data_IF_081869722922
#
_entry.id   IF_081869722922
#
_cell.length_a   1.000
_cell.length_b   1.000
_cell.length_c   1.000
_cell.angle_alpha   90.00
_cell.angle_beta   90.00
_cell.angle_gamma   90.00
#
_symmetry.space_group_name_H-M   'P 1'
#
loop_
_entity.id
_entity.type
_entity.pdbx_description
1 polymer ?
#
# COMPACT_ATOMS: atom_id res chain seq x y z
N UNK A 1 -14.66 78.77 4.93
CA UNK A 1 -15.74 77.61 4.52
C UNK A 1 -13.95 76.52 4.10
N UNK A 2 -13.78 75.23 5.18
CA UNK A 2 -12.86 75.06 4.79
C UNK A 2 -12.98 73.55 3.81
N UNK A 3 -12.57 73.68 2.37
CA UNK A 3 -12.99 72.15 1.79
C UNK A 3 -11.71 71.10 2.02
N UNK A 4 -12.72 70.15 2.90
CA UNK A 4 -12.04 68.73 2.93
C UNK A 4 -11.44 67.94 1.66
N UNK A 5 -10.19 67.83 1.29
CA UNK A 5 -10.16 66.86 0.07
C UNK A 5 -9.83 65.56 0.83
N UNK A 6 -10.75 64.28 0.24
CA UNK A 6 -10.61 63.36 0.54
C UNK A 6 -9.91 62.13 -0.15
N UNK A 7 -8.48 62.20 -0.32
CA UNK A 7 -7.80 60.92 -1.11
C UNK A 7 -7.77 60.27 -1.00
N UNK A 8 -8.77 59.00 -1.66
CA UNK A 8 -9.07 58.18 -1.73
C UNK A 8 -7.76 56.83 -2.39
N UNK A 9 -7.04 56.36 -1.37
CA UNK A 9 -5.79 55.69 -1.56
C UNK A 9 -6.30 53.79 -1.75
N UNK A 10 -6.70 53.84 -3.25
CA UNK A 10 -6.89 52.75 -3.78
C UNK A 10 -5.76 51.80 -4.00
N UNK A 11 -5.65 51.15 -2.96
CA UNK A 11 -4.40 50.22 -3.44
C UNK A 11 -4.86 48.75 -3.78
N UNK A 12 -4.14 48.76 -5.12
CA UNK A 12 -4.37 47.96 -6.38
C UNK A 12 -3.45 46.55 -5.89
N UNK A 13 -3.78 45.84 -5.21
CA UNK A 13 -3.40 44.95 -5.03
C UNK A 13 -3.04 44.60 -6.60
N UNK A 14 -1.99 44.41 -7.09
CA UNK A 14 -0.98 43.78 -7.74
C UNK A 14 -1.03 41.96 -7.50
N UNK A 15 -1.75 41.00 -8.08
CA UNK A 15 -1.85 40.32 -8.15
C UNK A 15 -0.41 39.78 -8.91
N UNK A 16 0.76 39.61 -8.57
CA UNK A 16 1.67 38.84 -9.40
C UNK A 16 0.50 37.70 -9.54
N UNK A 17 0.70 37.03 -10.95
CA UNK A 17 0.45 35.80 -11.41
C UNK A 17 1.89 35.37 -10.78
N UNK A 18 2.12 34.57 -9.86
CA UNK A 18 3.31 33.60 -9.84
C UNK A 18 2.54 32.63 -10.96
N UNK A 19 3.88 32.82 -11.70
CA UNK A 19 4.00 31.58 -13.05
C UNK A 19 3.61 29.79 -11.83
N UNK A 20 3.45 29.25 -13.15
CA UNK A 20 3.41 27.69 -12.71
C UNK A 20 4.74 27.18 -11.80
N UNK A 21 4.08 26.60 -10.68
CA UNK A 21 4.73 26.00 -9.32
C UNK A 21 5.58 24.46 -9.77
N UNK A 22 6.62 24.15 -10.39
CA UNK A 22 6.79 22.37 -10.43
C UNK A 22 7.02 21.75 -9.07
N UNK A 23 6.43 20.74 -8.61
CA UNK A 23 5.92 20.05 -8.15
C UNK A 23 6.73 18.67 -8.07
N UNK A 24 7.27 17.61 -7.76
CA UNK A 24 7.74 16.28 -7.77
C UNK A 24 6.77 15.38 -6.91
N UNK A 25 5.94 14.51 -7.03
CA UNK A 25 5.40 13.68 -6.02
C UNK A 25 6.14 12.41 -6.71
N UNK A 26 6.61 11.47 -5.66
CA UNK A 26 6.84 10.57 -5.37
C UNK A 26 6.48 9.87 -5.07
N UNK A 27 5.86 8.58 -5.39
CA UNK A 27 4.75 7.48 -4.49
C UNK A 27 5.42 6.18 -4.61
N UNK A 28 4.88 5.25 -3.97
CA UNK A 28 4.73 3.45 -3.65
C UNK A 28 3.82 3.57 -3.27
N UNK A 29 3.37 2.32 -3.27
CA UNK A 29 2.28 0.98 -2.54
C UNK A 29 2.54 -0.03 -2.73
N UNK A 30 1.08 -0.97 -1.72
CA UNK A 30 1.80 -2.56 -1.81
C UNK A 30 3.20 -2.98 -1.83
N UNK A 31 3.73 -2.33 -0.65
CA UNK A 31 4.87 -2.62 -0.53
C UNK A 31 5.46 -4.20 0.60
N UNK A 32 4.63 -4.50 1.19
CA UNK A 32 4.33 -5.46 1.82
C UNK A 32 5.48 -6.24 2.60
N UNK A 33 6.53 -5.45 2.98
CA UNK A 33 7.55 -5.28 4.13
C UNK A 33 8.74 -5.66 3.18
N UNK A 34 8.61 -5.75 2.01
CA UNK A 34 10.05 -6.40 0.83
C UNK A 34 10.87 -5.38 1.26
N UNK A 35 12.25 -6.43 2.48
CA UNK A 35 12.92 -5.52 3.28
C UNK A 35 14.25 -5.80 2.16
N UNK A 36 14.72 -7.06 1.96
CA UNK A 36 15.76 -7.52 0.56
C UNK A 36 15.88 -6.89 -0.72
N UNK A 37 17.05 -6.41 -0.94
CA UNK A 37 16.97 -6.59 -2.50
C UNK A 37 17.26 -8.00 -3.49
N UNK A 38 17.40 -8.62 -3.76
CA UNK A 38 17.96 -9.47 -4.84
C UNK A 38 18.77 -9.30 -6.17
N UNK A 39 19.64 -9.57 -5.43
CA UNK A 39 20.65 -9.67 -6.84
C UNK A 39 20.24 -10.62 -7.93
N UNK A 40 20.28 -9.89 -9.28
CA UNK A 40 20.35 -10.26 -10.22
C UNK A 40 22.10 -10.49 -11.06
N UNK A 41 22.30 -11.98 -10.91
CA UNK A 41 23.50 -12.48 -11.45
C UNK A 41 23.39 -12.08 -13.16
N UNK A 42 22.69 -11.90 -14.05
CA UNK A 42 22.85 -11.87 -15.23
C UNK A 42 22.84 -10.25 -15.34
N UNK A 43 21.71 -9.43 -14.91
CA UNK A 43 21.96 -7.86 -14.87
C UNK A 43 22.91 -7.49 -14.37
N UNK A 44 23.44 -7.79 -12.70
CA UNK A 44 24.30 -7.60 -12.63
C UNK A 44 24.23 -6.32 -11.64
N UNK A 45 22.56 -6.30 -10.80
CA UNK A 45 21.76 -5.35 -10.69
C UNK A 45 21.29 -5.90 -9.41
N UNK A 46 20.99 -5.04 -7.88
CA UNK A 46 20.54 -5.43 -7.08
C UNK A 46 19.12 -4.87 -7.20
N UNK A 47 17.65 -5.44 -7.01
CA UNK A 47 16.13 -5.06 -7.08
C UNK A 47 15.47 -5.23 -6.18
N UNK A 48 14.59 -3.95 -5.88
CA UNK A 48 13.59 -4.06 -4.87
C UNK A 48 13.90 -3.49 -3.84
N UNK A 49 13.57 -3.42 -2.72
CA UNK A 49 14.09 -3.57 -1.02
C UNK A 49 14.39 -2.48 -0.51
N UNK A 50 14.01 -1.99 0.69
CA UNK A 50 14.13 -0.48 1.18
C UNK A 50 15.54 0.17 1.22
N UNK A 51 16.64 -0.53 1.12
CA UNK A 51 17.97 -0.24 0.45
C UNK A 51 17.86 0.35 -0.93
N UNK A 52 17.68 0.07 -1.60
CA UNK A 52 17.59 0.35 -3.05
C UNK A 52 16.67 1.77 -3.23
N UNK A 53 15.42 1.52 -2.65
CA UNK A 53 14.37 2.95 -2.40
C UNK A 53 15.10 3.90 -1.49
N UNK A 54 16.06 3.49 -0.07
CA UNK A 54 16.57 4.67 0.14
C UNK A 54 17.40 5.57 -0.81
N UNK A 55 18.58 4.41 -1.39
CA UNK A 55 19.46 5.29 -2.29
C UNK A 55 18.29 6.12 -3.75
N UNK A 56 17.22 5.11 -4.21
CA UNK A 56 16.82 6.00 -5.78
C UNK A 56 16.12 7.43 -4.83
N UNK A 57 15.51 7.48 -3.80
CA UNK A 57 14.67 8.17 -3.27
C UNK A 57 15.35 9.67 -2.79
N UNK A 58 16.68 9.15 -2.22
CA UNK A 58 17.31 10.18 -2.37
C UNK A 58 18.16 11.20 -3.50
N UNK A 59 18.62 10.64 -4.13
CA UNK A 59 19.12 10.95 -5.33
C UNK A 59 17.83 11.55 -6.00
N UNK A 60 16.53 10.77 -6.11
CA UNK A 60 15.25 12.10 -6.75
C UNK A 60 14.89 13.16 -6.13
N UNK A 61 14.95 12.71 -4.83
CA UNK A 61 14.77 13.99 -3.99
C UNK A 61 15.74 15.56 -4.25
N UNK A 62 16.76 15.04 -3.96
CA UNK A 62 18.28 15.89 -4.31
C UNK A 62 18.01 16.57 -6.18
N UNK A 63 17.20 15.45 -7.29
CA UNK A 63 17.22 16.48 -8.02
C UNK A 63 16.08 17.07 -8.32
N UNK A 64 14.90 16.76 -7.49
CA UNK A 64 13.74 17.62 -7.58
C UNK A 64 13.28 18.05 -5.92
N UNK A 65 14.01 19.09 -5.53
CA UNK A 65 14.03 19.51 -3.90
C UNK A 65 12.81 19.88 -3.84
N UNK A 66 11.96 20.58 -4.37
CA UNK A 66 10.75 20.72 -4.02
C UNK A 66 9.19 19.47 -4.73
N UNK A 67 9.69 18.33 -3.60
CA UNK A 67 9.01 17.08 -3.77
C UNK A 67 8.16 16.23 -2.34
N UNK A 68 7.34 16.30 -2.62
CA UNK A 68 6.69 14.95 -1.39
C UNK A 68 6.85 13.46 -1.70
N UNK A 69 7.02 12.65 -0.95
CA UNK A 69 6.62 10.91 -0.75
C UNK A 69 5.56 10.68 -0.43
N UNK A 70 4.70 9.63 -1.00
CA UNK A 70 3.28 9.48 -0.52
C UNK A 70 2.89 8.37 -0.74
N UNK A 71 2.11 6.91 0.09
CA UNK A 71 1.95 5.81 -0.03
C UNK A 71 1.01 5.64 -0.06
N UNK A 72 0.55 4.47 -0.97
CA UNK A 72 -0.93 4.06 -1.04
C UNK A 72 -1.40 3.05 -0.22
N UNK A 73 -0.77 2.60 0.79
CA UNK A 73 -1.13 1.57 1.86
C UNK A 73 -1.00 0.42 1.37
N UNK A 74 -0.92 -0.59 2.44
CA UNK A 74 -0.17 -2.04 2.52
C UNK A 74 1.07 -2.10 2.35
N UNK A 75 1.60 -1.60 3.71
CA UNK A 75 3.13 -1.20 3.98
C UNK A 75 2.96 -2.81 4.56
N UNK A 76 2.49 -3.40 4.78
CA UNK A 76 2.57 -4.54 5.76
C UNK A 76 1.75 -5.85 5.31
N UNK A 77 2.47 -6.83 6.26
CA UNK A 77 1.82 -8.21 5.36
C UNK A 77 2.71 -8.38 4.12
N UNK A 78 3.81 -9.68 4.31
CA UNK A 78 4.45 -10.54 2.70
C UNK A 78 5.79 -10.92 3.20
N UNK A 79 6.28 -10.27 4.44
CA UNK A 79 7.20 -10.66 4.86
C UNK A 79 7.65 -10.81 6.17
N UNK A 80 9.29 -11.19 6.86
CA UNK A 80 8.85 -12.09 7.75
C UNK A 80 9.15 -10.61 8.99
N UNK A 81 9.40 -9.41 8.11
CA UNK A 81 9.84 -8.27 8.43
C UNK A 81 8.44 -7.54 8.78
N UNK A 82 7.62 -7.38 7.96
CA UNK A 82 6.44 -7.23 8.12
C UNK A 82 5.84 -7.54 9.15
N UNK A 83 6.26 -8.95 9.87
CA UNK A 83 5.02 -9.56 10.49
C UNK A 83 5.75 -9.65 12.24
N UNK A 84 6.46 -9.61 11.73
CA UNK A 84 7.61 -9.15 13.19
C UNK A 84 6.99 -8.20 14.35
N UNK A 85 6.94 -8.61 15.36
CA UNK A 85 6.91 -7.66 16.41
C UNK A 85 7.66 -7.18 17.09
N UNK A 86 7.61 -5.61 16.79
CA UNK A 86 8.91 -4.32 17.35
C UNK A 86 8.36 -3.70 17.96
N UNK A 87 9.04 -3.59 18.95
CA UNK A 87 8.33 -2.86 20.37
C UNK A 87 6.87 -3.19 20.79
N UNK A 88 6.43 -4.34 20.58
CA UNK A 88 5.06 -4.56 21.11
C UNK A 88 3.59 -4.08 19.76
N UNK A 89 4.33 -3.97 18.51
CA UNK A 89 3.58 -3.70 17.11
C UNK A 89 4.10 -4.82 16.57
N UNK A 90 3.50 -5.59 15.94
CA UNK A 90 3.68 -6.47 14.47
C UNK A 90 3.62 -5.13 13.53
N UNK A 91 4.40 -5.47 13.12
CA UNK A 91 5.31 -4.79 11.58
C UNK A 91 5.86 -3.34 12.16
N UNK A 92 6.24 -2.68 13.28
CA UNK A 92 6.61 -1.72 13.68
C UNK A 92 7.54 -1.21 13.25
N UNK A 93 8.49 -2.08 12.81
CA UNK A 93 9.98 -2.17 12.10
C UNK A 93 9.90 -1.38 10.40
N UNK A 94 8.57 -1.91 9.55
CA UNK A 94 8.44 -1.24 8.72
C UNK A 94 7.96 0.41 8.77
N UNK A 95 7.06 0.94 10.13
CA UNK A 95 6.88 1.94 10.30
C UNK A 95 7.81 2.54 10.38
N UNK A 96 8.81 2.23 11.05
CA UNK A 96 10.68 2.63 11.23
C UNK A 96 11.29 3.28 9.99
N UNK A 97 11.33 2.17 9.14
CA UNK A 97 11.72 2.32 7.70
C UNK A 97 10.96 3.45 7.25
N UNK A 98 10.13 3.68 6.72
CA UNK A 98 9.34 4.78 6.23
C UNK A 98 9.29 6.20 7.26
N UNK A 99 9.77 6.19 8.34
CA UNK A 99 10.01 7.37 9.37
C UNK A 99 11.58 7.78 8.50
N UNK A 100 11.92 6.82 8.47
CA UNK A 100 13.46 7.11 7.95
C UNK A 100 13.71 7.59 6.76
N UNK A 101 12.65 6.65 5.54
CA UNK A 101 12.64 7.49 4.51
C UNK A 101 11.89 8.56 4.75
N UNK A 102 11.63 9.18 5.31
CA UNK A 102 10.98 10.69 5.63
C UNK A 102 9.92 10.76 4.93
N UNK A 103 8.69 9.09 4.56
CA UNK A 103 7.69 9.77 4.36
C UNK A 103 6.53 10.86 4.65
N UNK A 104 5.89 11.43 3.58
CA UNK A 104 5.38 12.32 4.03
C UNK A 104 3.39 12.63 4.47
N UNK A 105 3.08 10.93 3.97
CA UNK A 105 1.94 10.33 4.04
C UNK A 105 1.32 9.31 3.52
N UNK A 106 0.67 8.75 4.25
CA UNK A 106 -0.08 7.77 3.78
C UNK A 106 -1.12 6.93 3.99
N UNK A 107 -2.42 5.83 3.40
CA UNK A 107 -3.46 5.54 3.69
C UNK A 107 -3.38 4.38 4.41
N UNK A 108 -4.29 3.62 5.09
CA UNK A 108 -4.27 2.09 5.53
C UNK A 108 -4.97 1.42 4.02
N UNK A 109 -3.98 0.69 4.04
CA UNK A 109 -4.43 -0.79 3.08
C UNK A 109 -5.25 -1.92 4.09
N UNK A 110 -5.52 -2.66 3.13
CA UNK A 110 -6.56 -4.01 4.07
C UNK A 110 -5.27 -4.69 4.88
N UNK A 111 -4.03 -4.95 4.43
CA UNK A 111 -2.72 -5.44 5.47
C UNK A 111 -2.54 -4.37 6.64
N UNK A 112 -2.71 -3.49 7.06
CA UNK A 112 -2.70 -2.80 8.03
C UNK A 112 -3.37 -3.50 9.00
N UNK A 113 -4.46 -3.83 8.59
CA UNK A 113 -5.44 -4.95 10.02
C UNK A 113 -5.43 -6.14 10.29
N UNK A 114 -4.44 -7.15 9.31
CA UNK A 114 -4.62 -8.18 9.92
C UNK A 114 -4.34 -8.81 11.15
N UNK A 115 -3.69 -7.61 11.90
CA UNK A 115 -3.70 -8.86 13.36
C UNK A 115 -4.28 -8.13 14.19
N UNK A 116 -4.66 -7.16 14.21
CA UNK A 116 -5.76 -6.30 14.98
C UNK A 116 -6.12 -4.59 15.20
N UNK A 117 -7.22 -4.15 15.26
CA UNK A 117 -7.39 -2.68 15.66
C UNK A 117 -6.92 -2.33 16.14
N UNK A 118 -5.98 -2.77 17.40
CA UNK A 118 -5.35 -2.31 18.12
C UNK A 118 -3.93 -1.96 17.56
N UNK A 119 -3.84 -3.16 17.36
CA UNK A 119 -2.00 -3.00 15.96
C UNK A 119 -2.54 -1.80 15.15
N UNK A 120 -3.17 -1.73 13.93
CA UNK A 120 -3.37 -0.56 13.40
C UNK A 120 -3.06 0.51 14.01
N UNK A 121 -3.95 0.99 15.46
CA UNK A 121 -3.66 2.37 15.85
C UNK A 121 -1.99 2.45 16.52
N UNK A 122 -1.63 1.23 16.79
CA UNK A 122 -0.20 1.38 17.21
C UNK A 122 0.46 1.70 16.02
N UNK A 123 0.40 1.21 14.93
CA UNK A 123 1.18 1.69 13.68
C UNK A 123 0.94 2.82 13.66
N UNK A 124 -0.16 3.65 13.59
CA UNK A 124 -0.46 5.03 13.02
C UNK A 124 -0.01 5.87 14.57
N UNK A 125 0.25 5.45 15.46
CA UNK A 125 0.94 5.97 16.84
C UNK A 125 2.50 6.46 16.92
N UNK A 126 3.17 4.94 15.93
CA UNK A 126 4.50 4.79 16.00
C UNK A 126 5.07 5.94 14.44
N UNK A 127 4.45 5.81 13.49
CA UNK A 127 4.40 6.93 12.48
C UNK A 127 5.03 8.08 12.98
N UNK A 128 5.80 8.59 12.21
CA UNK A 128 6.16 10.14 12.33
C UNK A 128 5.47 10.89 10.93
N UNK A 129 5.02 10.29 10.25
CA UNK A 129 4.08 10.55 9.32
C UNK A 129 2.67 10.37 9.85
N UNK A 130 1.69 10.99 9.04
CA UNK A 130 0.06 10.85 9.36
C UNK A 130 -0.38 9.62 8.11
N UNK A 131 -1.04 8.36 8.74
CA UNK A 131 -1.78 7.69 8.07
C UNK A 131 -2.81 8.93 8.05
N UNK A 132 -3.63 9.42 6.88
CA UNK A 132 -4.61 9.75 6.54
C UNK A 132 -5.65 8.95 6.27
N UNK A 133 -7.10 9.19 7.30
CA UNK A 133 -7.93 8.33 6.71
C UNK A 133 -9.63 8.62 7.00
N UNK A 134 -9.85 9.21 5.88
CA UNK A 134 -11.28 9.84 5.79
C UNK A 134 -12.32 9.24 5.48
N UNK A 135 -12.10 7.68 5.06
CA UNK A 135 -13.39 7.02 5.54
C UNK A 135 -13.63 5.98 6.61
N UNK A 136 -12.78 5.78 6.87
CA UNK A 136 -12.78 4.95 8.37
C UNK A 136 -12.61 5.72 9.46
N UNK A 137 -13.63 5.31 10.40
CA UNK A 137 -14.21 5.93 11.83
C UNK A 137 -14.32 4.55 12.65
N UNK A 138 -13.52 5.47 13.76
CA UNK A 138 -13.54 4.15 14.96
C UNK A 138 -15.32 4.63 15.80
N UNK A 139 -15.78 3.77 16.13
CA UNK A 139 -17.45 3.13 16.28
C UNK A 139 -17.54 4.19 17.80
N UNK A 140 -16.63 4.29 18.29
CA UNK A 140 -16.34 4.43 19.89
C UNK A 140 -16.57 5.78 19.72
N UNK A 141 -15.01 6.56 19.42
CA UNK A 141 -15.32 8.15 19.42
C UNK A 141 -15.47 8.59 18.19
N UNK A 142 -15.46 7.96 17.40
CA UNK A 142 -16.14 8.91 16.01
C UNK A 142 -15.12 9.30 15.40
N UNK A 143 -13.96 9.42 16.09
CA UNK A 143 -12.87 9.99 15.14
C UNK A 143 -12.43 9.11 14.17
N UNK A 144 -11.69 9.49 12.90
CA UNK A 144 -11.06 9.27 12.10
C UNK A 144 -9.64 7.89 12.77
N UNK A 145 -10.38 6.72 11.99
CA UNK A 145 -8.61 5.62 12.57
C UNK A 145 -7.64 6.39 12.39
N UNK A 146 -6.50 6.25 12.95
CA UNK A 146 -5.16 7.29 12.89
C UNK A 146 -5.56 8.61 13.19
N UNK A 147 -6.64 9.48 13.50
CA UNK A 147 -6.67 10.69 14.34
C UNK A 147 -6.63 11.94 12.97
N UNK A 148 -6.53 11.38 11.93
CA UNK A 148 -6.78 12.76 11.16
C UNK A 148 -7.19 11.94 9.35
N UNK A 149 -8.71 12.92 9.18
CA UNK A 149 -9.06 12.90 7.69
C UNK A 149 -8.87 13.14 6.77
N UNK A 150 -8.01 14.06 6.94
CA UNK A 150 -6.89 14.92 6.03
C UNK A 150 -5.61 15.31 6.12
N UNK A 151 -4.91 15.25 5.24
CA UNK A 151 -4.12 16.37 5.87
C UNK A 151 -3.20 17.38 5.07
N UNK A 152 -3.05 18.47 5.24
CA UNK A 152 -2.14 19.95 4.18
C UNK A 152 -0.38 19.76 4.43
N UNK A 153 0.62 18.83 3.54
CA UNK A 153 1.75 19.03 3.28
C UNK A 153 1.88 20.41 2.74
N UNK A 154 2.67 21.46 3.51
CA UNK A 154 3.45 22.56 3.13
C UNK A 154 5.05 22.17 1.96
N UNK A 155 4.94 22.19 0.97
CA UNK A 155 6.34 22.57 0.56
C UNK A 155 6.56 23.59 -0.48
N UNK A 156 7.46 24.71 0.45
CA UNK A 156 8.57 26.02 -0.87
C UNK A 156 7.23 26.61 -1.03
N UNK A 157 5.89 26.80 -0.28
CA UNK A 157 4.86 27.75 -0.93
C UNK A 157 3.77 26.99 -1.52
N UNK A 158 3.91 26.22 -1.68
CA UNK A 158 2.85 25.01 -2.24
C UNK A 158 2.00 24.31 -1.00
N UNK A 159 1.07 23.79 -1.12
CA UNK A 159 0.09 23.75 0.11
C UNK A 159 -0.51 22.20 -0.89
N UNK A 160 -0.40 21.23 -0.13
CA UNK A 160 -0.78 20.05 -0.85
C UNK A 160 -1.90 19.52 -0.09
N UNK A 161 -3.09 19.21 -0.46
CA UNK A 161 -4.01 18.48 0.52
C UNK A 161 -4.45 17.10 0.40
N UNK A 162 -4.26 16.39 1.27
CA UNK A 162 -3.76 14.82 1.09
C UNK A 162 -5.20 14.55 1.82
N UNK A 163 -6.07 13.65 1.34
CA UNK A 163 -7.39 12.91 1.89
C UNK A 163 -7.12 11.45 1.53
N UNK A 164 -7.22 10.49 2.35
CA UNK A 164 -7.18 8.85 2.26
C UNK A 164 -8.63 7.74 2.38
N UNK A 165 -8.47 6.80 1.13
CA UNK A 165 -9.67 5.98 1.29
C UNK A 165 -9.13 4.90 1.11
N UNK A 166 -9.56 4.11 2.50
CA UNK A 166 -9.30 2.85 2.54
C UNK A 166 -10.49 2.09 1.68
N UNK A 167 -10.77 0.80 1.05
CA UNK A 167 -11.49 -0.15 0.42
C UNK A 167 -12.90 -0.34 1.42
N UNK A 168 -13.94 -0.41 1.19
CA UNK A 168 -15.36 -0.29 1.36
C UNK A 168 -15.89 -1.78 2.26
N UNK A 169 -15.11 -2.71 0.97
CA UNK A 169 -15.22 -4.31 1.45
C UNK A 169 -14.30 -4.49 2.34
N UNK A 170 -13.14 -3.66 3.33
CA UNK A 170 -12.28 -4.49 3.84
C UNK A 170 -12.64 -5.00 5.21
N UNK A 171 -14.05 -5.41 5.65
CA UNK A 171 -14.46 -6.61 6.20
C UNK A 171 -14.36 -7.97 5.25
N UNK A 172 -14.03 -8.15 4.17
CA UNK A 172 -14.18 -9.27 3.32
C UNK A 172 -12.98 -9.58 2.78
N UNK A 173 -11.60 -8.33 3.27
CA UNK A 173 -10.42 -8.95 2.87
C UNK A 173 -9.79 -9.19 4.10
N UNK A 174 -9.87 -8.84 5.24
CA UNK A 174 -9.63 -9.15 6.90
C UNK A 174 -10.19 -10.08 7.45
N UNK A 175 -10.33 -10.51 8.85
CA UNK A 175 -10.51 -11.05 9.33
C UNK A 175 -11.57 -10.10 10.30
N UNK A 176 -12.93 -10.36 10.14
CA UNK A 176 -14.05 -9.51 10.34
C UNK A 176 -13.72 -8.66 11.94
N UNK A 177 -13.21 -9.86 12.70
CA UNK A 177 -13.12 -9.10 13.73
C UNK A 177 -12.44 -7.67 13.98
N UNK A 178 -11.15 -8.07 13.32
CA UNK A 178 -9.98 -6.93 13.27
C UNK A 178 -10.50 -5.72 12.92
N UNK A 179 -11.81 -5.23 12.23
CA UNK A 179 -12.91 -4.17 11.87
C UNK A 179 -14.08 -4.39 12.44
N UNK A 180 -14.14 -4.74 13.62
CA UNK A 180 -15.37 -5.04 13.92
C UNK A 180 -15.71 -3.26 14.75
N UNK A 181 -14.92 -2.87 15.14
CA UNK A 181 -14.77 -1.80 15.50
C UNK A 181 -14.84 -0.10 14.68
N UNK A 182 -14.62 -0.75 13.64
CA UNK A 182 -14.55 0.68 12.61
C UNK A 182 -15.85 0.53 11.61
N UNK A 183 -16.45 1.77 11.50
CA UNK A 183 -17.51 2.39 10.55
C UNK A 183 -17.05 2.56 9.12
N UNK A 184 -17.05 1.77 8.22
CA UNK A 184 -16.84 2.12 6.87
C UNK A 184 -18.00 3.53 6.20
N UNK A 185 -17.42 4.56 6.25
CA UNK A 185 -18.35 5.52 4.94
C UNK A 185 -18.15 5.27 3.81
N UNK A 186 -19.13 5.58 2.58
CA UNK A 186 -18.84 5.74 1.22
C UNK A 186 -17.82 6.52 0.70
N UNK A 187 -16.82 6.44 -0.43
CA UNK A 187 -15.38 6.95 -0.62
C UNK A 187 -15.96 8.65 -1.08
N UNK A 188 -17.04 8.71 -1.60
CA UNK A 188 -17.67 10.11 -1.99
C UNK A 188 -17.78 10.75 -1.19
N UNK A 189 -18.55 10.12 -0.51
CA UNK A 189 -19.27 10.82 0.50
C UNK A 189 -18.51 11.41 2.01
N UNK A 190 -17.03 10.69 2.02
CA UNK A 190 -16.12 11.23 3.35
C UNK A 190 -15.53 12.14 2.45
N UNK A 191 -14.73 12.16 1.06
CA UNK A 191 -14.04 12.92 0.92
C UNK A 191 -15.13 14.66 0.47
N UNK A 192 -16.16 14.52 0.25
CA UNK A 192 -17.32 15.54 0.40
C UNK A 192 -17.18 16.29 2.02
N UNK A 193 -17.31 15.60 2.77
CA UNK A 193 -17.42 15.70 4.04
C UNK A 193 -16.34 17.09 4.21
N UNK A 194 -15.32 16.93 3.54
CA UNK A 194 -13.80 17.87 4.10
C UNK A 194 -13.25 17.95 3.17
N UNK A 195 -14.28 18.22 1.71
CA UNK A 195 -13.52 19.28 0.79
C UNK A 195 -13.65 20.44 0.76
N UNK A 196 -14.40 21.05 0.93
CA UNK A 196 -14.81 22.50 0.87
C UNK A 196 -13.19 23.48 1.99
N UNK A 197 -13.46 22.16 3.22
CA UNK A 197 -12.22 22.60 4.18
C UNK A 197 -10.60 22.39 3.55
N UNK A 198 -10.52 21.29 2.64
CA UNK A 198 -9.17 21.12 2.15
C UNK A 198 -8.81 21.87 1.44
N UNK A 199 -9.92 22.01 0.41
CA UNK A 199 -9.89 22.99 -0.93
C UNK A 199 -9.61 24.43 -0.31
N UNK A 200 -10.39 25.31 0.30
CA UNK A 200 -9.63 26.46 1.05
C UNK A 200 -8.28 26.29 1.60
N UNK A 201 -7.63 25.45 1.73
CA UNK A 201 -6.23 25.20 2.63
C UNK A 201 -5.22 25.12 1.47
N UNK A 202 -5.40 24.36 0.64
CA UNK A 202 -4.97 23.95 -0.39
C UNK A 202 -4.68 24.40 -1.99
N UNK A 203 -3.83 24.49 -2.44
CA UNK A 203 -3.10 24.76 -3.69
C UNK A 203 -3.30 23.40 -5.01
N UNK A 204 -3.72 22.22 -4.25
CA UNK A 204 -3.78 21.21 -4.87
C UNK A 204 -3.90 19.93 -3.75
N UNK A 205 -5.12 19.01 -4.71
CA UNK A 205 -6.27 18.03 -4.13
C UNK A 205 -5.36 16.44 -4.37
N UNK A 206 -5.00 15.83 -3.55
CA UNK A 206 -4.57 14.61 -3.51
C UNK A 206 -5.28 13.42 -2.83
N UNK A 207 -5.96 12.74 -3.87
CA UNK A 207 -6.61 11.50 -2.80
C UNK A 207 -5.68 10.16 -2.82
N UNK A 208 -5.25 9.70 -2.00
CA UNK A 208 -4.79 8.69 -1.35
C UNK A 208 -5.48 7.30 -1.39
N UNK A 209 -5.44 6.40 -2.47
CA UNK A 209 -6.57 5.21 -2.40
C UNK A 209 -5.95 3.81 -2.12
N UNK A 210 -6.83 2.92 -1.03
CA UNK A 210 -6.41 1.55 -1.29
C UNK A 210 -7.76 1.10 -1.33
N UNK A 211 -8.13 1.21 -2.96
CA UNK A 211 -9.33 0.24 -2.68
C UNK A 211 -9.44 -0.41 -4.53
N UNK A 212 -8.43 -0.62 -5.24
CA UNK A 212 -8.16 -0.78 -6.38
C UNK A 212 -8.68 0.07 -7.83
N UNK A 213 -8.25 -0.13 -8.99
CA UNK A 213 -8.51 0.61 -10.11
C UNK A 213 -10.01 0.84 -10.60
N UNK A 214 -11.01 -0.30 -10.39
CA UNK A 214 -12.45 -0.72 -10.75
C UNK A 214 -13.32 0.59 -9.91
N UNK A 215 -12.68 0.82 -8.71
CA UNK A 215 -13.47 1.57 -7.09
C UNK A 215 -12.86 2.99 -7.62
N UNK A 216 -11.29 3.13 -7.88
CA UNK A 216 -10.99 4.24 -7.87
C UNK A 216 -11.28 4.73 -9.71
N UNK A 217 -11.72 4.42 -10.55
CA UNK A 217 -12.32 4.59 -11.32
C UNK A 217 -13.32 4.93 -11.48
N UNK A 218 -14.54 4.30 -10.55
CA UNK A 218 -16.22 4.83 -10.43
C UNK A 218 -15.97 5.93 -9.46
N UNK A 219 -15.02 6.10 -8.34
CA UNK A 219 -14.47 7.16 -7.49
C UNK A 219 -14.44 8.30 -8.03
N UNK A 220 -13.31 8.32 -9.12
CA UNK A 220 -12.80 9.25 -10.07
C UNK A 220 -14.21 9.72 -10.27
N UNK A 221 -14.92 9.54 -11.61
CA UNK A 221 -16.32 9.61 -11.61
C UNK A 221 -16.95 10.90 -11.41
N UNK A 222 -17.12 10.25 -9.85
CA UNK A 222 -18.17 11.07 -8.63
C UNK A 222 -17.67 12.39 -8.15
N UNK A 223 -16.24 12.73 -8.30
CA UNK A 223 -15.36 13.41 -7.46
C UNK A 223 -16.06 14.68 -8.42
N UNK A 224 -16.13 15.84 -7.03
CA UNK A 224 -16.10 17.23 -7.70
C UNK A 224 -14.36 17.52 -8.79
N UNK A 225 -14.48 18.61 -8.99
CA UNK A 225 -13.80 18.86 -10.21
C UNK A 225 -12.09 19.61 -9.52
N UNK A 226 -12.09 19.79 -8.18
CA UNK A 226 -11.27 20.23 -7.72
C UNK A 226 -10.26 19.00 -6.76
N UNK A 227 -10.79 17.97 -7.21
CA UNK A 227 -9.66 16.56 -6.93
C UNK A 227 -8.63 16.56 -7.74
N UNK A 228 -7.55 16.48 -8.13
CA UNK A 228 -6.40 16.59 -9.12
C UNK A 228 -6.21 15.34 -9.41
N UNK A 229 -5.72 14.11 -8.45
CA UNK A 229 -4.75 13.33 -8.54
C UNK A 229 -5.60 12.65 -7.74
N UNK A 230 -5.60 10.93 -8.16
CA UNK A 230 -5.43 10.04 -7.68
C UNK A 230 -4.59 9.16 -7.64
N UNK A 231 -3.82 8.38 -6.58
CA UNK A 231 -2.74 7.57 -5.94
C UNK A 231 -3.07 6.70 -5.38
N UNK A 232 -3.44 5.18 -6.24
CA UNK A 232 -4.28 3.99 -6.11
C UNK A 232 -3.04 2.81 -5.27
N UNK A 233 -3.58 2.10 -4.90
CA UNK A 233 -3.37 0.57 -4.28
C UNK A 233 -4.06 -0.32 -4.63
N UNK A 234 -4.03 -1.39 -3.77
CA UNK A 234 -4.37 -3.30 -3.90
C UNK A 234 -4.52 -3.73 -4.91
N UNK A 235 -4.88 -3.62 -6.10
CA UNK A 235 -4.44 -4.84 -6.93
C UNK A 235 -3.19 -4.92 -7.53
N UNK A 236 -1.65 -3.89 -7.22
CA UNK A 236 -0.68 -4.14 -7.85
C UNK A 236 -0.42 -3.38 -9.29
N UNK A 237 -1.22 -2.74 -9.55
CA UNK A 237 -1.35 -2.16 -10.86
C UNK A 237 -0.23 -1.31 -11.26
N UNK A 238 0.45 -1.41 -12.11
CA UNK A 238 1.96 -0.90 -12.75
C UNK A 238 1.35 -0.09 -13.66
N UNK A 239 1.61 0.76 -13.84
CA UNK A 239 0.96 2.02 -14.95
C UNK A 239 1.79 3.20 -14.90
N UNK A 240 2.40 2.90 -16.00
CA UNK A 240 3.40 4.13 -16.75
C UNK A 240 3.24 5.21 -16.92
N UNK A 241 1.74 5.28 -18.09
CA UNK A 241 0.85 6.07 -17.98
C UNK A 241 -0.02 7.04 -17.12
N UNK A 242 -0.09 7.66 -16.55
CA UNK A 242 -1.21 8.10 -15.95
C UNK A 242 -2.50 7.56 -16.87
N UNK A 243 -4.17 6.90 -15.93
CA UNK A 243 -5.30 7.23 -16.28
C UNK A 243 -5.71 8.28 -16.25
N UNK A 244 -6.50 8.78 -17.44
CA UNK A 244 -7.32 9.93 -17.22
C UNK A 244 -8.71 10.10 -16.84
N UNK A 245 -9.75 10.07 -16.09
CA UNK A 245 -11.16 9.68 -15.72
C UNK A 245 -11.90 10.76 -15.46
N UNK A 246 -12.60 11.21 -15.95
CA UNK A 246 -13.44 12.66 -15.72
C UNK A 246 -12.28 13.59 -15.37
N UNK A 247 -11.15 14.22 -15.50
CA UNK A 247 -10.44 14.90 -16.01
C UNK A 247 -9.71 14.82 -14.58
N UNK A 248 -9.53 13.78 -14.18
CA UNK A 248 -8.54 13.44 -12.91
C UNK A 248 -7.60 12.16 -13.46
N UNK A 249 -6.02 12.59 -12.68
CA UNK A 249 -5.37 11.51 -13.25
C UNK A 249 -5.00 10.57 -12.10
N UNK A 250 -5.39 9.32 -12.49
CA UNK A 250 -4.80 7.91 -11.52
C UNK A 250 -3.38 7.51 -12.06
N UNK A 251 -2.68 7.22 -10.71
CA UNK A 251 -1.26 7.44 -10.72
C UNK A 251 -1.02 5.60 -9.67
N UNK A 252 -0.28 4.48 -10.64
CA UNK A 252 -0.45 3.32 -9.54
C UNK A 252 1.51 2.81 -10.02
N UNK A 253 1.47 2.70 -8.69
CA UNK A 253 3.48 2.27 -8.89
C UNK A 253 3.79 0.66 -8.87
N UNK A 254 2.75 0.02 -9.23
CA UNK A 254 2.94 -1.51 -8.66
C UNK A 254 3.10 -1.52 -7.31
N UNK A 255 3.99 -2.76 -7.21
CA UNK A 255 3.54 -3.78 -5.91
C UNK A 255 5.37 -3.60 -5.53
N UNK A 256 5.48 -4.43 -4.31
CA UNK A 256 6.87 -5.12 -3.52
C UNK A 256 7.89 -4.41 -3.88
N UNK A 257 7.99 -3.16 -3.86
CA UNK A 257 9.16 -2.40 -4.51
C UNK A 257 9.98 -1.83 -5.70
N UNK A 258 9.22 -2.71 -6.85
CA UNK A 258 10.02 -2.86 -7.89
C UNK A 258 10.08 -1.48 -8.76
N UNK A 259 9.12 -0.79 -8.06
CA UNK A 259 9.22 1.15 -8.73
C UNK A 259 8.29 1.68 -7.54
N UNK A 260 9.34 3.08 -8.24
CA UNK A 260 9.31 4.41 -7.45
C UNK A 260 7.96 5.26 -8.47
N UNK A 261 6.78 5.71 -7.93
CA UNK A 261 6.15 6.42 -9.14
C UNK A 261 6.60 7.93 -8.83
N UNK A 262 7.60 8.46 -10.12
CA UNK A 262 7.22 10.40 -10.12
C UNK A 262 6.47 10.59 -11.12
N UNK A 263 5.71 11.32 -10.79
CA UNK A 263 4.38 12.24 -11.00
C UNK A 263 5.51 13.69 -10.96
N UNK A 264 5.94 14.47 -12.03
CA UNK A 264 6.20 15.87 -12.29
C UNK A 264 4.96 16.73 -12.85
N UNK A 265 4.83 17.78 -11.81
CA UNK A 265 3.33 18.36 -12.06
C UNK A 265 3.54 19.99 -12.27
N UNK A 266 2.95 20.95 -12.83
CA UNK A 266 3.26 22.33 -13.13
C UNK A 266 1.82 22.60 -12.21
N UNK A 267 1.24 23.49 -11.20
CA UNK A 267 0.87 23.95 -10.66
C UNK A 267 0.23 25.12 -10.52
N UNK A 268 -0.86 25.80 -11.35
CA UNK A 268 -1.37 27.31 -11.60
C UNK A 268 -2.39 27.69 -11.14
N UNK A 269 -2.89 28.52 -10.21
CA UNK A 269 -3.76 29.17 -9.86
C UNK A 269 -4.58 27.42 -9.62
N UNK A 270 -4.33 27.06 -8.56
CA UNK A 270 -5.01 25.67 -8.06
C UNK A 270 -5.66 24.49 -9.07
N UNK A 271 -4.62 24.41 -10.07
CA UNK A 271 -4.87 23.40 -11.26
C UNK A 271 -3.86 22.97 -11.13
N UNK A 272 -3.47 21.53 -11.72
CA UNK A 272 -2.58 21.15 -12.73
C UNK A 272 -2.94 21.38 -14.19
N UNK A 273 -1.69 22.09 -14.22
CA UNK A 273 -1.56 22.63 -15.98
C UNK A 273 -0.44 21.87 -16.79
N UNK A 274 0.31 21.20 -15.80
CA UNK A 274 0.85 20.06 -16.73
C UNK A 274 1.50 18.69 -15.73
N UNK A 275 1.35 17.51 -16.07
CA UNK A 275 1.45 16.18 -15.66
C UNK A 275 2.67 15.58 -16.34
N UNK A 276 3.82 15.29 -15.66
CA UNK A 276 4.58 13.90 -16.82
C UNK A 276 4.93 12.90 -15.51
N UNK A 277 3.98 11.77 -15.67
CA UNK A 277 4.63 10.38 -15.14
C UNK A 277 5.57 9.48 -15.47
N UNK A 278 6.32 8.76 -14.82
CA UNK A 278 7.40 7.82 -15.10
C UNK A 278 7.57 6.73 -13.83
N UNK A 279 7.61 5.50 -14.10
CA UNK A 279 8.00 4.42 -13.10
C UNK A 279 9.38 4.04 -13.04
N UNK A 280 10.09 4.90 -12.03
CA UNK A 280 11.57 4.65 -11.71
C UNK A 280 11.78 3.14 -11.39
N UNK A 281 12.31 2.28 -12.01
CA UNK A 281 12.70 0.92 -11.80
C UNK A 281 14.07 0.93 -10.39
N UNK A 282 13.29 0.12 -9.10
CA UNK A 282 13.96 0.35 -7.73
C UNK A 282 14.86 -0.72 -8.52
N UNK A 283 15.95 -0.26 -8.85
CA UNK A 283 17.16 -0.82 -9.70
C UNK A 283 18.84 -0.43 -9.18
N UNK A 284 19.83 -1.00 -8.81
CA UNK A 284 20.97 -0.46 -8.46
C UNK A 284 22.26 -1.76 -8.27
N UNK A 285 23.41 -0.96 -8.99
CA UNK A 285 24.62 -1.23 -9.01
C UNK A 285 25.24 -1.79 -7.45
N UNK A 286 25.02 -1.08 -6.27
CA UNK A 286 25.10 -0.86 -5.43
C UNK A 286 25.01 -2.59 -4.53
N UNK A 287 26.53 -2.84 -4.33
CA UNK A 287 26.59 -4.07 -3.10
C UNK A 287 26.08 -3.50 -1.88
N UNK A 288 26.85 -2.93 -1.46
CA UNK A 288 27.16 -2.44 -0.38
C UNK A 288 26.33 -1.40 0.15
N UNK A 289 25.40 -1.29 0.99
CA UNK A 289 24.31 0.02 1.65
C UNK A 289 24.93 0.57 2.97
N UNK A 290 25.42 1.32 2.93
CA UNK A 290 26.12 2.52 4.09
C UNK A 290 25.01 3.42 4.58
N UNK A 291 24.14 3.36 5.21
CA UNK A 291 23.22 4.17 5.86
C UNK A 291 23.06 3.85 7.25
N UNK A 292 21.97 4.92 8.27
CA UNK A 292 21.48 4.48 9.02
C UNK A 292 20.16 3.80 8.83
N UNK A 293 19.88 4.02 7.76
CA UNK A 293 18.76 2.55 7.70
C UNK A 293 18.97 1.88 7.22
N UNK A 294 20.34 1.12 6.48
CA UNK A 294 20.58 -0.22 6.29
C UNK A 294 21.34 -0.73 7.61
N UNK A 295 21.52 0.17 8.74
CA UNK A 295 22.53 -0.49 9.75
C UNK A 295 20.72 -0.77 10.63
N UNK A 296 19.96 -0.03 10.71
CA UNK A 296 18.70 -0.45 11.47
C UNK A 296 17.96 -1.64 10.90
N UNK A 297 17.92 -1.55 9.74
CA UNK A 297 17.37 -3.18 9.03
C UNK A 297 18.36 -4.10 9.06
N UNK A 298 19.74 -4.15 8.61
CA UNK A 298 20.52 -5.32 9.43
C UNK A 298 19.97 -6.22 10.70
N UNK A 299 20.27 -5.05 11.81
CA UNK A 299 19.88 -5.40 13.30
C UNK A 299 18.38 -5.95 13.17
N UNK A 300 17.21 -5.65 12.75
CA UNK A 300 16.48 -6.09 12.82
C UNK A 300 16.12 -7.56 11.95
N UNK A 301 17.15 -7.59 10.75
CA UNK A 301 17.21 -8.92 10.54
C UNK A 301 18.01 -10.09 11.25
N UNK A 302 18.72 -9.78 11.54
CA UNK A 302 19.78 -10.27 12.53
C UNK A 302 19.12 -11.27 13.82
N UNK A 303 18.34 -10.31 14.46
CA UNK A 303 17.56 -11.26 15.26
C UNK A 303 16.24 -12.27 15.10
N UNK A 304 15.94 -12.59 13.92
CA UNK A 304 15.27 -13.71 13.14
C UNK A 304 15.95 -14.48 11.91
N UNK A 305 16.97 -13.96 11.41
CA UNK A 305 17.82 -14.57 10.91
C UNK A 305 18.74 -16.36 11.36
N UNK A 306 18.76 -16.54 12.24
CA UNK A 306 19.25 -17.98 12.89
C UNK A 306 18.09 -18.76 13.01
N UNK A 307 16.63 -18.49 13.45
CA UNK A 307 15.54 -19.06 13.59
C UNK A 307 15.25 -19.35 11.85
N UNK A 308 14.86 -18.22 11.19
CA UNK A 308 14.63 -18.39 9.62
C UNK A 308 15.47 -19.09 8.79
N UNK A 309 16.76 -19.17 9.08
CA UNK A 309 17.67 -20.22 7.98
C UNK A 309 17.53 -21.81 8.80
N UNK A 310 16.73 -21.98 9.93
CA UNK A 310 16.25 -23.74 9.91
C UNK A 310 15.93 -24.20 9.05
N UNK A 311 16.44 -25.55 8.96
CA UNK A 311 15.84 -26.45 7.17
C UNK A 311 15.07 -27.16 8.31
N UNK A 312 13.85 -27.11 7.39
CA UNK A 312 12.36 -27.91 7.76
C UNK A 312 12.20 -28.88 6.85
N UNK A 313 12.87 -29.62 6.23
CA UNK A 313 12.44 -30.57 4.82
C UNK A 313 13.83 -30.10 3.67
N UNK A 314 13.29 -31.31 2.76
CA UNK A 314 13.70 -31.25 1.42
C UNK A 314 12.65 -30.82 0.36
N UNK A 315 13.39 -30.97 -0.64
CA UNK A 315 12.17 -31.16 -1.85
C UNK A 315 13.04 -31.82 -3.29
N UNK A 316 12.82 -32.24 -3.68
CA UNK A 316 13.22 -32.72 -4.86
C UNK A 316 13.00 -31.76 -6.18
N UNK A 317 12.28 -31.02 -6.13
CA UNK A 317 11.66 -30.33 -7.23
C UNK A 317 11.08 -29.01 -6.78
N UNK A 318 11.25 -27.89 -7.28
CA UNK A 318 10.74 -26.64 -6.99
C UNK A 318 8.94 -26.84 -7.22
N UNK A 319 8.88 -26.25 -6.23
CA UNK A 319 7.17 -26.19 -6.49
C UNK A 319 6.69 -24.55 -6.26
N UNK A 320 5.75 -24.98 -7.01
CA UNK A 320 5.01 -23.32 -8.04
C UNK A 320 3.60 -23.18 -7.31
N UNK A 321 3.32 -21.97 -6.91
CA UNK A 321 2.05 -21.91 -6.52
C UNK A 321 1.15 -21.38 -8.02
N UNK A 322 -0.03 -21.61 -8.08
CA UNK A 322 -0.97 -21.41 -9.27
C UNK A 322 -1.83 -20.68 -8.69
N UNK A 323 -2.47 -18.99 -8.96
CA UNK A 323 -3.71 -18.81 -7.81
C UNK A 323 -4.93 -19.41 -8.90
N UNK A 324 -4.92 -19.86 -9.85
CA UNK A 324 -6.10 -21.03 -10.66
C UNK A 324 -6.01 -22.29 -11.21
N UNK A 325 -5.14 -22.66 -10.43
CA UNK A 325 -5.32 -24.35 -10.37
C UNK A 325 -4.20 -24.67 -10.04
N UNK A 326 -4.96 -26.32 -9.08
CA UNK A 326 -4.34 -26.76 -7.90
C UNK A 326 -2.96 -27.65 -8.72
N UNK A 327 -2.02 -27.37 -7.82
CA UNK A 327 -0.29 -27.65 -7.71
C UNK A 327 -0.30 -28.72 -6.73
N UNK A 328 0.92 -29.24 -6.56
CA UNK A 328 1.63 -30.13 -6.06
C UNK A 328 1.90 -29.07 -4.86
N UNK A 329 2.18 -27.78 -4.91
CA UNK A 329 2.37 -27.30 -3.49
C UNK A 329 1.04 -26.78 -2.46
N UNK A 330 -0.04 -26.65 -3.65
CA UNK A 330 -1.36 -26.28 -2.75
C UNK A 330 -1.88 -27.62 -2.57
N UNK A 331 -1.73 -28.83 -2.98
CA UNK A 331 -2.55 -30.29 -2.71
C UNK A 331 -1.84 -30.50 -1.24
N UNK A 332 -0.10 -29.86 -1.41
CA UNK A 332 0.42 -30.77 0.12
C UNK A 332 0.12 -29.99 1.26
N UNK A 333 0.06 -28.44 1.13
CA UNK A 333 -0.84 -27.67 2.07
C UNK A 333 -2.20 -27.86 2.72
N UNK A 334 -3.02 -28.50 1.79
CA UNK A 334 -4.27 -29.14 1.99
C UNK A 334 -4.37 -30.26 2.83
N UNK A 335 -3.34 -30.69 2.62
CA UNK A 335 -3.32 -32.32 3.55
C UNK A 335 -2.74 -31.95 4.43
N UNK A 336 -1.73 -30.97 4.59
CA UNK A 336 -0.67 -30.93 5.67
C UNK A 336 -1.96 -30.40 6.78
N UNK A 337 -2.84 -29.48 6.52
CA UNK A 337 -4.56 -28.60 7.42
C UNK A 337 -5.16 -29.86 7.69
N UNK A 338 -5.41 -31.26 6.57
CA UNK A 338 -6.39 -32.22 6.97
C UNK A 338 -5.89 -32.75 8.29
N UNK A 339 -4.59 -33.49 7.56
CA UNK A 339 -3.74 -34.15 8.96
C UNK A 339 -3.85 -33.71 10.32
N UNK A 340 -3.75 -31.97 10.16
CA UNK A 340 -3.36 -31.60 11.32
C UNK A 340 -4.63 -31.60 12.81
N UNK A 341 -5.64 -31.35 11.72
CA UNK A 341 -6.81 -31.47 12.23
C UNK A 341 -7.45 -32.88 12.57
N UNK A 342 -7.08 -34.17 11.54
CA UNK A 342 -7.62 -35.05 11.57
C UNK A 342 -8.13 -35.61 13.35
N UNK A 343 -7.48 -35.55 14.02
CA UNK A 343 -7.69 -36.21 15.19
C UNK A 343 -8.90 -35.46 16.20
N UNK A 344 -9.22 -34.06 15.88
CA UNK A 344 -10.42 -33.47 16.38
C UNK A 344 -11.40 -33.30 15.73
N UNK A 345 -11.84 -32.94 14.46
CA UNK A 345 -12.94 -32.85 13.74
C UNK A 345 -12.91 -34.04 12.50
N UNK A 346 -11.43 -34.96 12.27
CA UNK A 346 -12.32 -35.62 11.17
C UNK A 346 -12.29 -34.80 9.88
N UNK A 347 -11.88 -34.58 9.49
CA UNK A 347 -12.33 -33.79 8.04
C UNK A 347 -12.11 -34.74 7.01
N UNK A 348 -13.04 -34.79 5.90
CA UNK A 348 -13.39 -34.95 4.85
C UNK A 348 -12.56 -34.96 3.77
N UNK A 349 -12.13 -33.53 3.50
CA UNK A 349 -11.72 -32.84 2.73
C UNK A 349 -10.82 -31.35 2.97
N UNK A 350 -9.99 -30.97 3.04
CA UNK A 350 -9.55 -29.57 3.18
C UNK A 350 -9.39 -28.31 2.05
N UNK A 351 -9.93 -27.21 1.75
CA UNK A 351 -9.72 -25.75 1.16
C UNK A 351 -8.83 -25.20 1.57
N UNK A 352 -8.14 -24.93 0.48
CA UNK A 352 -7.12 -23.48 0.48
C UNK A 352 -7.73 -22.64 -0.67
N UNK A 353 -7.42 -21.38 -0.03
CA UNK A 353 -7.33 -20.39 -1.27
C UNK A 353 -5.52 -20.39 -1.77
N UNK A 354 -5.63 -20.51 -3.14
CA UNK A 354 -4.53 -20.36 -3.92
C UNK A 354 -3.67 -18.96 -3.79
N UNK A 355 -4.78 -18.44 -4.20
CA UNK A 355 -3.87 -16.91 -3.86
C UNK A 355 -3.53 -16.45 -2.56
N UNK A 356 -3.44 -17.35 -1.12
CA UNK A 356 -2.97 -17.11 0.08
C UNK A 356 -1.50 -17.44 -0.17
N UNK A 357 -0.93 -18.82 -1.24
CA UNK A 357 0.30 -19.50 -1.51
C UNK A 357 1.56 -17.72 -2.40
N UNK A 358 2.15 -17.38 -1.58
CA UNK A 358 2.45 -16.27 -1.90
C UNK A 358 3.78 -16.72 -2.94
N UNK A 359 4.94 -17.81 -2.72
CA UNK A 359 5.97 -17.60 -2.93
C UNK A 359 6.08 -18.99 -3.72
N UNK A 360 6.60 -19.39 -3.99
CA UNK A 360 7.64 -20.82 -4.90
C UNK A 360 8.48 -21.04 -3.76
N UNK A 361 8.23 -22.43 -3.64
CA UNK A 361 9.37 -23.27 -2.56
C UNK A 361 10.92 -23.99 -3.34
N UNK A 362 12.10 -23.69 -3.57
CA UNK A 362 13.02 -24.15 -4.21
C UNK A 362 13.23 -25.33 -3.78
N UNK A 363 13.47 -26.07 -5.22
CA UNK A 363 14.31 -27.24 -4.90
C UNK A 363 15.50 -27.60 -3.70
N UNK A 364 15.58 -28.42 -3.02
CA UNK A 364 16.82 -28.56 -1.89
C UNK A 364 16.34 -28.48 -0.71
N UNK A 365 16.65 -27.75 0.08
CA UNK A 365 16.80 -27.44 1.58
C UNK A 365 15.78 -26.24 1.24
N UNK A 366 14.63 -26.97 2.34
CA UNK A 366 13.38 -25.53 2.56
C UNK A 366 13.83 -25.20 3.93
N UNK A 367 13.60 -24.01 4.11
CA UNK A 367 13.93 -23.02 5.22
C UNK A 367 12.60 -22.65 5.95
N UNK A 368 12.57 -22.56 7.23
CA UNK A 368 11.22 -21.97 8.07
C UNK A 368 11.01 -20.63 7.35
N UNK A 369 11.89 -19.22 6.57
CA UNK A 369 11.78 -18.49 5.91
C UNK A 369 11.07 -18.96 4.76
N UNK A 370 11.17 -19.97 3.84
CA UNK A 370 10.44 -20.34 2.49
C UNK A 370 9.08 -20.87 3.12
N UNK A 371 8.58 -21.10 4.18
CA UNK A 371 7.26 -21.11 4.55
C UNK A 371 6.53 -20.37 5.07
N UNK A 372 7.38 -18.78 5.81
CA UNK A 372 6.73 -17.73 6.15
C UNK A 372 6.45 -17.05 5.02
N UNK A 373 7.23 -16.93 3.76
CA UNK A 373 7.16 -16.23 2.91
C UNK A 373 5.99 -16.67 1.79
N UNK A 374 5.90 -18.30 1.47
CA UNK A 374 4.65 -18.46 1.53
C UNK A 374 3.77 -18.47 1.75
N UNK A 375 3.15 -18.65 2.96
CA UNK A 375 1.99 -18.24 3.61
C UNK A 375 2.55 -17.16 4.65
N UNK A 376 2.11 -16.15 3.93
CA UNK A 376 2.68 -14.51 5.07
C UNK A 376 1.43 -14.28 5.95
N UNK A 377 0.34 -14.59 5.66
CA UNK A 377 -1.43 -14.72 6.48
C UNK A 377 -1.61 -15.16 7.50
N UNK A 378 -1.97 -14.64 8.48
CA UNK A 378 -2.67 -14.86 10.02
C UNK A 378 -3.74 -15.73 10.11
N UNK A 379 -4.26 -16.04 8.91
CA UNK A 379 -5.73 -16.74 8.35
C UNK A 379 -5.90 -18.26 9.74
N UNK A 380 -7.38 -17.96 9.35
CA UNK A 380 -8.43 -19.00 10.28
C UNK A 380 -8.22 -19.67 9.44
N UNK A 381 -8.75 -21.15 10.36
CA UNK A 381 -9.24 -22.55 9.57
C UNK A 381 -10.27 -22.42 10.04
N UNK A 382 -11.39 -22.20 9.32
CA UNK A 382 -12.64 -22.66 9.45
C UNK A 382 -13.39 -23.86 9.41
N UNK A 383 -13.97 -24.84 10.27
CA UNK A 383 -14.28 -25.98 10.36
C UNK A 383 -15.85 -26.19 9.59
N UNK A 384 -16.37 -26.37 8.84
CA UNK A 384 -17.63 -26.42 8.25
C UNK A 384 -18.61 -28.32 7.97
N UNK A 385 -19.83 -27.65 7.75
CA UNK A 385 -20.02 -29.24 7.51
C UNK A 385 -21.17 -28.44 6.35
N UNK A 386 -21.14 -29.47 5.43
CA UNK A 386 -21.92 -28.88 4.09
C UNK A 386 -22.60 -30.45 3.35
N UNK A 387 -23.34 -29.87 2.50
CA UNK A 387 -23.70 -31.17 2.11
C UNK A 387 -22.92 -31.63 0.96
N UNK A 388 -22.54 -32.51 -0.38
CA UNK A 388 -21.90 -32.71 -1.06
C UNK A 388 -21.94 -31.78 -2.33
N UNK A 389 -23.27 -31.57 -2.88
CA UNK A 389 -23.54 -30.79 -3.88
C UNK A 389 -23.45 -29.14 -3.64
N UNK A 390 -22.90 -29.22 -2.67
CA UNK A 390 -22.32 -27.71 -2.34
C UNK A 390 -20.49 -27.47 -2.77
N UNK A 391 -20.06 -28.50 -2.62
CA UNK A 391 -18.72 -28.90 -3.04
C UNK A 391 -18.90 -28.82 -4.55
N UNK A 392 -19.69 -29.54 -5.42
CA UNK A 392 -19.70 -29.31 -6.88
C UNK A 392 -19.85 -27.87 -7.74
N UNK A 393 -20.61 -27.36 -6.60
CA UNK A 393 -21.01 -26.25 -6.88
C UNK A 393 -19.78 -24.99 -6.71
N UNK A 394 -19.15 -25.07 -5.70
CA UNK A 394 -17.82 -24.50 -5.45
C UNK A 394 -16.86 -24.90 -6.69
N UNK A 395 -16.58 -26.37 -7.11
CA UNK A 395 -15.80 -26.45 -8.24
C UNK A 395 -15.98 -25.86 -9.30
N UNK A 396 -17.43 -25.64 -9.93
CA UNK A 396 -17.88 -24.99 -11.06
C UNK A 396 -17.86 -23.83 -10.79
N UNK A 397 -17.89 -22.83 -10.01
CA UNK A 397 -17.48 -21.74 -9.65
C UNK A 397 -15.92 -21.10 -10.04
N UNK A 398 -15.17 -22.08 -9.57
CA UNK A 398 -13.66 -22.53 -9.58
C UNK A 398 -13.18 -22.22 -11.00
N UNK A 399 -13.83 -23.35 -11.98
CA UNK A 399 -13.59 -23.34 -13.07
C UNK A 399 -14.10 -22.55 -13.93
N UNK A 400 -15.13 -21.48 -13.71
CA UNK A 400 -15.53 -20.79 -14.33
C UNK A 400 -15.09 -19.37 -14.91
N UNK A 401 -14.31 -18.69 -13.08
CA UNK A 401 -13.11 -17.83 -12.41
C UNK A 401 -11.88 -18.33 -13.68
N UNK A 402 -11.50 -19.30 -13.18
CA UNK A 402 -10.29 -19.84 -14.33
C UNK A 402 -10.51 -19.57 -15.40
N UNK A 403 -11.15 -19.57 -16.50
CA UNK A 403 -11.76 -19.40 -17.47
C UNK A 403 -12.16 -17.83 -18.47
N UNK A 404 -12.66 -17.34 -16.95
CA UNK A 404 -13.30 -15.42 -17.23
C UNK A 404 -11.68 -14.82 -17.09
N UNK A 405 -10.57 -14.96 -16.28
CA UNK A 405 -9.54 -14.73 -15.97
C UNK A 405 -8.02 -15.08 -16.54
N UNK A 406 -8.06 -15.57 -17.85
CA UNK A 406 -6.77 -16.13 -18.36
C UNK A 406 -5.86 -15.15 -18.52
N UNK A 407 -5.84 -14.03 -18.34
CA UNK A 407 -4.56 -13.16 -18.27
C UNK A 407 -3.81 -12.35 -17.34
N UNK A 408 -4.76 -12.13 -16.43
CA UNK A 408 -3.79 -11.25 -15.59
C UNK A 408 -2.63 -12.14 -14.43
N UNK A 409 -1.59 -12.40 -15.35
CA UNK A 409 -0.10 -13.15 -14.78
C UNK A 409 0.95 -12.36 -15.81
N UNK A 410 1.36 -11.05 -14.47
CA UNK A 410 2.56 -10.81 -15.14
C UNK A 410 3.29 -10.55 -13.65
#
# INVERSE_FOLDING_TARGET
MKHLNYLLLLALAAATSLGALPLSIFYTGDSHGVYEAKWDETAGLNRGGYLVLEEILTAARSAHPRSVYLDSGDQQTGSIFASRVDDNVHGGAVIEVFNRLQLDASVFGNHEFDFSYSNTRDLATRANYPFVCTNLLDKSTRQPVGGRPFVIIEKDGLRIGVLGITLELLPEKVKAQNVSSVRILPPADAINMYLDEVDLKSDLIVVLTHQGFEADSLLAMSLDDRVDLIIGGHDHIRAEEPFCINGKYLLYSGSHLNWLGQADLEVENDRVVSLSNQLVPLETRSRVFISPLAEYVKQKIALVEVQMQRIIGYLPEEWVPDKYRSTALSRWVANALKAEYMDIYKPDLAIINNGGLRKKIPAGAVTLRDLHELAPFNNTVPVLSCWGRALLFLDELNARHAVEQPHDIC
#
